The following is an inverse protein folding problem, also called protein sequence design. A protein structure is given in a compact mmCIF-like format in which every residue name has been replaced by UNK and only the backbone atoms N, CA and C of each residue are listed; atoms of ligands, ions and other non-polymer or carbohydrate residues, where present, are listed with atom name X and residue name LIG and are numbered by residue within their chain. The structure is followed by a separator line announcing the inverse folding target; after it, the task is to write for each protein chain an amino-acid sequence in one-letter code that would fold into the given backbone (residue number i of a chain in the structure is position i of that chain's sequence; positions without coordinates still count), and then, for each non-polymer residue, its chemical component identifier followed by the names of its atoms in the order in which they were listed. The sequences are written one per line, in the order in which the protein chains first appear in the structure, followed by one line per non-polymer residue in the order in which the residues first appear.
data_IF_981366506006
#
_entry.id   IF_981366506006
#
_cell.length_a   1.000
_cell.length_b   1.000
_cell.length_c   1.000
_cell.angle_alpha   90.00
_cell.angle_beta   90.00
_cell.angle_gamma   90.00
#
_symmetry.space_group_name_H-M   'P 1'
#
loop_
_entity.id
_entity.type
_entity.pdbx_description
1 polymer ?
#
# COMPACT_ATOMS: atom_id res chain seq x y z
N UNK A 1 -4.93 -7.11 -30.38
CA UNK A 1 -5.05 -7.22 -28.72
C UNK A 1 -4.87 -6.06 -28.09
N UNK A 2 -5.08 -5.29 -27.41
CA UNK A 2 -4.89 -3.76 -26.40
C UNK A 2 -3.92 -4.89 -25.50
N UNK A 3 -2.70 -4.30 -25.07
CA UNK A 3 -2.32 -4.72 -24.08
C UNK A 3 -1.89 -3.38 -23.30
N UNK A 4 -2.13 -3.30 -21.71
CA UNK A 4 -2.09 -2.63 -20.65
C UNK A 4 -0.47 -2.81 -19.34
N UNK A 5 0.33 -1.55 -19.76
CA UNK A 5 1.40 -2.32 -19.04
C UNK A 5 1.19 -1.37 -17.74
N UNK A 6 0.94 -1.88 -16.34
CA UNK A 6 0.44 -1.21 -15.32
C UNK A 6 1.81 -1.76 -14.10
N UNK A 7 2.11 -0.30 -13.90
CA UNK A 7 3.19 -0.46 -12.54
C UNK A 7 2.74 -0.22 -11.32
N UNK A 8 3.22 -0.83 -10.65
CA UNK A 8 2.72 -0.47 -8.83
C UNK A 8 3.45 -0.82 -7.88
N UNK A 9 4.08 -0.04 -7.01
CA UNK A 9 5.35 -0.26 -5.64
C UNK A 9 4.77 -0.84 -4.65
N UNK A 10 3.53 -1.63 -4.53
CA UNK A 10 3.02 -2.92 -3.47
C UNK A 10 2.15 -3.71 -3.19
N UNK A 11 2.50 -4.68 -3.18
CA UNK A 11 1.11 -5.28 -2.54
C UNK A 11 -0.34 -4.74 -2.47
N UNK A 12 -0.19 -3.39 -2.02
CA UNK A 12 -1.45 -3.02 -1.00
C UNK A 12 -2.46 -2.30 -2.68
N UNK A 13 -1.59 -1.64 -3.43
CA UNK A 13 -2.17 -1.22 -4.49
C UNK A 13 -2.54 -2.04 -5.39
N UNK A 14 -1.99 -3.79 -5.65
CA UNK A 14 -2.34 -4.38 -6.11
C UNK A 14 -3.38 -5.04 -5.85
N UNK A 15 -3.44 -5.38 -4.34
CA UNK A 15 -4.78 -5.88 -4.00
C UNK A 15 -5.82 -5.14 -3.38
N UNK A 16 -5.74 -3.82 -3.41
CA UNK A 16 -7.06 -2.88 -3.08
C UNK A 16 -7.58 -2.08 -4.38
N UNK A 17 -7.05 -2.41 -5.84
CA UNK A 17 -6.96 -1.72 -6.96
C UNK A 17 -6.90 -2.87 -8.25
N UNK A 18 -5.84 -3.54 -8.19
CA UNK A 18 -5.42 -4.21 -9.43
C UNK A 18 -6.22 -5.77 -9.77
N UNK A 19 -6.64 -6.33 -8.30
CA UNK A 19 -7.75 -7.54 -8.28
C UNK A 19 -9.09 -7.22 -8.60
N UNK A 20 -9.55 -5.85 -8.23
CA UNK A 20 -10.74 -6.01 -8.31
C UNK A 20 -11.08 -5.08 -9.56
N UNK A 21 -10.12 -4.82 -10.23
CA UNK A 21 -10.53 -4.34 -11.47
C UNK A 21 -9.86 -5.69 -12.90
N UNK A 22 -9.28 -5.78 -12.50
CA UNK A 22 -8.94 -7.43 -12.99
C UNK A 22 -10.28 -7.95 -13.32
N UNK A 23 -10.85 -7.90 -12.24
CA UNK A 23 -12.98 -8.74 -11.59
C UNK A 23 -13.53 -8.43 -12.69
N UNK A 24 -13.41 -6.89 -13.00
CA UNK A 24 -14.61 -6.01 -13.97
C UNK A 24 -13.75 -6.30 -15.68
N UNK A 25 -12.49 -6.42 -15.55
CA UNK A 25 -12.25 -6.36 -17.15
C UNK A 25 -12.35 -7.65 -17.26
N UNK A 26 -12.30 -8.77 -17.01
CA UNK A 26 -12.55 -9.99 -17.57
C UNK A 26 -13.81 -9.84 -17.90
N UNK A 27 -14.83 -9.12 -17.67
CA UNK A 27 -16.28 -9.11 -17.59
C UNK A 27 -16.75 -8.22 -18.81
N UNK A 28 -16.13 -6.97 -18.91
CA UNK A 28 -16.17 -5.93 -19.50
C UNK A 28 -15.50 -5.81 -20.61
N UNK A 29 -14.06 -6.27 -21.03
CA UNK A 29 -13.48 -6.42 -21.57
C UNK A 29 -12.30 -7.71 -21.85
N UNK A 30 -13.13 -8.56 -21.94
CA UNK A 30 -12.45 -10.38 -22.06
C UNK A 30 -11.05 -10.12 -22.84
N UNK A 31 -10.93 -9.22 -24.04
CA UNK A 31 -9.92 -9.72 -24.74
C UNK A 31 -8.55 -8.78 -24.38
N UNK A 32 -8.60 -7.64 -22.72
CA UNK A 32 -7.66 -7.00 -22.82
C UNK A 32 -6.91 -7.68 -22.09
N UNK A 33 -5.49 -7.58 -22.29
CA UNK A 33 -4.47 -8.28 -21.60
C UNK A 33 -3.46 -7.22 -20.47
N UNK A 34 -3.62 -7.51 -19.31
CA UNK A 34 -2.60 -6.58 -18.38
C UNK A 34 -1.43 -7.13 -17.82
N UNK A 35 -0.66 -6.34 -18.08
CA UNK A 35 1.11 -6.50 -17.11
C UNK A 35 0.94 -5.82 -16.08
N UNK A 36 1.34 -6.25 -14.67
CA UNK A 36 1.74 -6.08 -13.46
C UNK A 36 3.07 -5.70 -12.88
N UNK A 37 3.62 -4.63 -13.14
CA UNK A 37 5.43 -5.25 -12.85
C UNK A 37 5.65 -3.71 -11.62
N UNK A 38 6.16 -4.14 -10.80
CA UNK A 38 7.44 -3.23 -9.96
C UNK A 38 7.58 -2.07 -10.28
N UNK A 39 7.43 -1.11 -9.62
CA UNK A 39 7.75 0.32 -10.57
C UNK A 39 9.38 0.69 -10.10
N UNK A 40 10.13 0.88 -10.89
CA UNK A 40 11.39 1.41 -10.70
C UNK A 40 10.89 2.91 -10.45
N UNK A 41 11.24 3.49 -9.40
CA UNK A 41 11.04 5.07 -8.77
C UNK A 41 11.54 6.08 -10.17
N UNK A 42 12.89 5.73 -10.58
CA UNK A 42 14.12 6.34 -11.18
C UNK A 42 13.27 6.45 -12.97
N UNK A 43 12.88 4.88 -13.24
CA UNK A 43 12.14 4.90 -14.29
C UNK A 43 11.40 5.14 -15.05
N UNK A 44 10.27 4.79 -14.23
CA UNK A 44 8.64 5.01 -14.48
C UNK A 44 8.67 5.96 -15.55
N UNK A 45 8.60 7.34 -15.36
CA UNK A 45 8.20 8.61 -15.94
C UNK A 45 8.76 8.15 -17.08
N UNK A 46 9.72 7.93 -17.26
CA UNK A 46 10.72 7.52 -18.97
C UNK A 46 10.19 6.47 -19.75
N UNK A 47 8.95 5.70 -19.12
CA UNK A 47 8.96 4.69 -19.74
C UNK A 47 7.25 5.13 -19.50
N UNK A 48 6.34 5.92 -18.97
CA UNK A 48 5.30 6.36 -19.43
C UNK A 48 5.26 7.63 -20.67
N UNK A 49 6.51 8.06 -21.26
CA UNK A 49 6.23 9.46 -22.06
C UNK A 49 6.86 8.35 -23.45
N UNK A 50 7.82 7.45 -23.15
CA UNK A 50 8.10 5.98 -24.25
C UNK A 50 7.00 5.22 -24.59
N UNK A 51 5.83 5.22 -23.72
CA UNK A 51 5.15 4.28 -23.86
C UNK A 51 5.04 3.07 -23.70
N UNK A 52 6.50 2.55 -22.98
CA UNK A 52 6.73 1.42 -22.12
C UNK A 52 5.56 0.86 -21.36
N UNK A 53 5.38 1.98 -20.95
CA UNK A 53 4.27 2.17 -19.86
C UNK A 53 2.89 2.62 -19.75
N UNK A 54 1.82 2.35 -19.41
CA UNK A 54 0.35 2.58 -19.78
C UNK A 54 0.22 3.67 -18.69
N UNK A 55 -0.02 3.10 -17.25
CA UNK A 55 -0.18 3.61 -15.99
C UNK A 55 0.45 3.32 -14.98
N UNK A 56 1.07 4.33 -14.13
CA UNK A 56 1.74 4.01 -12.39
C UNK A 56 0.85 4.46 -11.77
N UNK A 57 0.61 3.53 -10.37
CA UNK A 57 0.31 3.43 -8.97
C UNK A 57 1.12 3.47 -8.05
N UNK A 58 1.09 5.18 -7.66
CA UNK A 58 2.39 5.94 -7.32
C UNK A 58 1.58 6.75 -5.83
N UNK A 59 2.34 6.90 -5.15
CA UNK A 59 2.23 8.62 -4.25
C UNK A 59 2.75 9.75 -4.86
N UNK A 60 1.67 10.81 -4.36
CA UNK A 60 2.23 12.00 -4.81
C UNK A 60 4.00 12.48 -5.17
N UNK A 61 4.48 12.18 -4.15
CA UNK A 61 5.61 12.55 -3.80
C UNK A 61 6.56 11.91 -4.85
N UNK A 62 6.34 10.82 -5.71
CA UNK A 62 6.60 10.18 -6.39
C UNK A 62 6.77 10.95 -7.76
N UNK A 63 5.22 11.47 -8.20
CA UNK A 63 4.69 11.91 -9.39
C UNK A 63 5.97 12.64 -9.94
N UNK A 64 6.35 13.01 -11.13
CA UNK A 64 6.85 14.55 -12.05
C UNK A 64 5.56 15.06 -11.95
N UNK A 65 5.80 16.60 -11.84
CA UNK A 65 4.62 17.57 -12.10
C UNK A 65 4.16 17.69 -13.78
N UNK A 66 4.83 17.17 -14.68
CA UNK A 66 4.51 17.24 -15.92
C UNK A 66 3.76 16.00 -16.64
N UNK A 67 3.54 15.03 -15.70
CA UNK A 67 2.49 13.85 -15.79
C UNK A 67 1.06 14.09 -15.04
N UNK A 68 0.11 13.48 -16.33
CA UNK A 68 -1.29 13.47 -15.44
C UNK A 68 -1.41 12.51 -14.28
N UNK A 69 -1.84 13.45 -13.32
CA UNK A 69 -2.28 12.38 -12.26
C UNK A 69 -3.99 12.31 -11.82
N UNK A 70 -4.58 11.40 -11.17
CA UNK A 70 -5.59 11.11 -10.63
C UNK A 70 -5.74 10.46 -9.29
N UNK A 71 -6.30 11.07 -7.95
CA UNK A 71 -6.54 10.67 -6.66
C UNK A 71 -7.42 9.09 -6.60
N UNK A 72 -6.83 8.36 -5.93
CA UNK A 72 -7.92 7.30 -6.16
C UNK A 72 -7.67 7.22 -4.49
N UNK A 73 -7.67 6.92 -3.46
CA UNK A 73 -7.31 6.82 -2.29
C UNK A 73 -6.45 7.50 -1.44
N UNK A 74 -6.94 7.46 0.20
CA UNK A 74 -6.07 7.17 1.33
C UNK A 74 -6.03 6.57 1.93
N UNK A 75 -4.37 5.85 2.86
CA UNK A 75 -4.61 4.88 2.98
C UNK A 75 -3.69 5.49 4.78
N UNK A 76 -4.41 4.86 6.17
CA UNK A 76 -4.23 4.84 7.33
C UNK A 76 -3.34 3.32 7.62
N UNK A 77 -2.67 3.88 8.47
CA UNK A 77 -1.82 2.61 8.99
C UNK A 77 -2.70 1.95 10.50
N UNK A 78 -2.30 0.81 10.21
CA UNK A 78 -2.88 -0.07 11.74
C UNK A 78 -1.77 -0.99 11.80
N UNK A 79 -2.01 -1.01 13.90
CA UNK A 79 -0.97 -1.83 14.23
C UNK A 79 -1.19 -3.27 14.09
N UNK A 80 -0.41 -4.52 14.14
CA UNK A 80 -0.97 -5.40 13.63
C UNK A 80 0.05 -6.60 14.84
N UNK A 81 -0.95 -7.29 14.95
CA UNK A 81 0.04 -8.40 16.31
C UNK A 81 -0.58 -10.09 15.99
N UNK A 82 -0.06 -11.05 16.01
CA UNK A 82 -0.86 -11.82 15.97
C UNK A 82 -1.56 -12.42 17.23
N UNK A 83 -2.83 -13.44 16.55
CA UNK A 83 -3.84 -13.44 17.64
C UNK A 83 -3.09 -14.30 18.80
N UNK A 84 -3.98 -13.71 20.20
CA UNK A 84 -3.34 -14.24 21.54
C UNK A 84 -1.78 -13.37 21.78
N UNK A 85 -1.92 -12.48 20.98
CA UNK A 85 -0.61 -11.42 21.70
C UNK A 85 -0.67 -10.95 23.20
N UNK A 86 0.12 -11.01 24.51
CA UNK A 86 -0.16 -10.40 24.98
C UNK A 86 -0.43 -9.07 25.59
N UNK A 87 0.04 -7.91 24.43
CA UNK A 87 -0.24 -6.37 24.19
C UNK A 87 -1.83 -6.52 23.42
N UNK A 88 -2.75 -7.24 23.25
CA UNK A 88 -3.30 -7.12 22.05
C UNK A 88 -4.77 -6.23 22.97
N UNK A 89 -4.62 -6.91 24.71
CA UNK A 89 -5.55 -6.02 25.21
C UNK A 89 -4.81 -4.87 25.52
N UNK A 90 -4.86 -3.46 25.24
CA UNK A 90 -4.57 -1.97 25.46
C UNK A 90 -3.02 -1.77 24.97
N UNK A 91 -2.74 -1.78 24.08
CA UNK A 91 -1.53 -1.11 23.89
C UNK A 91 -1.52 0.17 23.58
N UNK A 92 -1.04 0.61 24.53
CA UNK A 92 -0.30 1.95 24.98
C UNK A 92 1.15 2.65 23.83
N UNK A 93 1.50 3.46 24.52
CA UNK A 93 2.53 4.23 23.32
C UNK A 93 4.01 3.43 24.26
N UNK A 94 4.08 3.05 25.95
CA UNK A 94 5.25 2.43 26.22
C UNK A 94 5.29 1.13 26.33
N UNK A 95 4.18 0.42 26.42
CA UNK A 95 3.80 -1.29 25.51
C UNK A 95 5.01 -1.02 24.15
N UNK A 96 3.68 -0.11 23.56
CA UNK A 96 4.21 -0.09 21.90
C UNK A 96 5.97 -0.07 21.62
N UNK A 97 6.70 0.94 22.08
CA UNK A 97 7.68 1.03 22.48
C UNK A 97 8.81 0.26 22.92
N UNK A 98 7.93 -0.59 23.95
CA UNK A 98 9.79 -2.08 24.29
C UNK A 98 9.01 -3.45 23.28
N UNK A 99 8.06 -3.37 22.54
CA UNK A 99 7.75 -4.50 21.93
C UNK A 99 9.00 -4.71 20.94
N UNK A 100 9.30 -5.75 20.29
CA UNK A 100 10.12 -6.02 19.02
C UNK A 100 8.90 -5.76 17.79
N UNK A 101 9.57 -4.51 16.75
CA UNK A 101 9.23 -4.71 15.39
C UNK A 101 9.41 -4.98 14.01
N UNK A 102 8.59 -5.25 13.42
CA UNK A 102 8.98 -5.74 11.66
C UNK A 102 8.46 -4.68 10.85
N UNK A 103 9.48 -4.19 9.71
CA UNK A 103 9.23 -3.33 8.94
C UNK A 103 8.76 -3.82 7.40
N UNK A 104 8.16 -3.25 6.88
CA UNK A 104 8.33 -3.33 5.03
C UNK A 104 9.49 -2.09 4.80
N UNK A 105 10.02 -2.95 3.86
CA UNK A 105 11.00 -1.95 2.95
C UNK A 105 11.05 -2.59 1.61
N UNK A 106 10.96 -1.82 0.72
CA UNK A 106 11.10 -2.18 -0.77
C UNK A 106 12.54 -2.51 -1.38
N UNK A 107 13.62 -2.60 -0.42
CA UNK A 107 14.69 -3.57 -0.55
C UNK A 107 15.51 -4.66 0.71
N UNK A 108 14.12 -4.57 1.48
CA UNK A 108 14.65 -5.30 3.00
C UNK A 108 15.79 -4.95 4.04
N UNK A 109 16.53 -3.49 3.35
CA UNK A 109 17.53 -3.38 4.34
C UNK A 109 17.23 -2.39 5.17
N UNK A 110 16.01 -1.16 4.82
CA UNK A 110 15.92 -0.32 5.79
C UNK A 110 15.26 -0.82 7.47
N UNK A 111 16.06 -0.30 8.43
CA UNK A 111 15.05 -0.45 9.65
C UNK A 111 14.62 0.66 10.48
N UNK A 112 14.27 1.66 9.29
CA UNK A 112 13.53 2.88 9.44
C UNK A 112 12.60 3.47 8.31
N UNK A 113 11.54 4.24 9.40
CA UNK A 113 10.47 4.62 8.27
C UNK A 113 9.37 6.01 9.34
N UNK A 114 8.67 5.76 8.79
CA UNK A 114 7.61 6.73 8.82
C UNK A 114 7.10 6.71 10.35
N UNK A 115 6.81 5.66 11.22
CA UNK A 115 6.88 5.20 12.55
C UNK A 115 7.88 5.99 13.32
N UNK A 116 9.23 5.60 12.71
CA UNK A 116 10.44 5.97 13.63
C UNK A 116 10.72 7.44 13.70
N UNK A 117 9.92 8.67 12.15
CA UNK A 117 9.73 9.71 12.44
C UNK A 117 8.89 10.33 13.57
N UNK A 118 7.64 9.25 13.67
CA UNK A 118 6.86 10.14 14.28
C UNK A 118 6.85 9.67 15.86
N UNK A 119 7.50 8.35 16.12
CA UNK A 119 8.07 8.50 17.38
C UNK A 119 9.41 9.28 17.59
N UNK A 120 10.20 9.66 16.83
CA UNK A 120 11.46 10.87 17.78
C UNK A 120 10.80 11.86 17.49
N UNK A 121 9.66 12.40 17.02
CA UNK A 121 9.10 13.88 17.29
C UNK A 121 8.64 14.03 18.74
N UNK A 122 8.40 13.10 18.85
CA UNK A 122 7.99 12.81 20.56
C UNK A 122 9.17 12.55 21.84
N UNK A 123 10.31 12.21 21.11
CA UNK A 123 11.56 12.08 22.13
C UNK A 123 11.38 10.50 22.77
N UNK A 124 10.80 9.69 21.57
CA UNK A 124 10.62 7.84 21.95
C UNK A 124 11.45 7.15 20.80
N UNK A 125 11.19 6.03 20.40
CA UNK A 125 12.30 5.16 19.56
C UNK A 125 11.14 3.59 19.93
N UNK A 126 12.08 2.62 19.01
CA UNK A 126 11.47 1.37 19.31
C UNK A 126 12.32 0.69 18.62
N UNK A 127 12.46 -0.84 18.66
CA UNK A 127 13.68 -1.95 18.35
C UNK A 127 12.66 -2.19 17.40
N UNK A 128 13.55 -1.87 15.83
CA UNK A 128 13.12 -3.11 14.91
C UNK A 128 14.23 -4.11 14.61
N UNK A 129 13.56 -5.20 14.75
CA UNK A 129 14.23 -6.98 14.54
C UNK A 129 14.35 -7.44 13.31
N UNK A 130 13.37 -6.96 12.42
CA UNK A 130 13.07 -7.64 11.09
C UNK A 130 13.06 -6.63 10.29
N UNK A 131 13.74 -6.25 9.01
CA UNK A 131 12.98 -6.04 7.83
C UNK A 131 12.80 -6.80 6.86
N UNK A 132 11.86 -6.59 6.03
CA UNK A 132 11.32 -7.51 4.76
C UNK A 132 10.62 -7.07 3.77
N UNK A 133 10.95 -7.22 2.31
CA UNK A 133 10.71 -6.45 1.00
C UNK A 133 9.09 -6.55 0.89
N UNK A 134 7.88 -7.36 1.28
CA UNK A 134 6.39 -7.85 1.37
C UNK A 134 6.18 -7.90 2.32
N UNK A 135 4.87 -6.80 2.21
CA UNK A 135 3.62 -6.88 2.93
C UNK A 135 3.05 -8.16 3.97
N UNK A 136 3.33 -8.91 2.30
CA UNK A 136 2.75 -10.56 3.40
C UNK A 136 3.82 -11.32 3.96
N UNK A 137 4.82 -11.04 3.46
CA UNK A 137 5.65 -11.93 4.46
C UNK A 137 5.87 -11.42 6.08
N UNK A 138 5.50 -9.66 6.07
CA UNK A 138 5.49 -8.88 7.28
C UNK A 138 4.71 -9.48 8.04
N UNK A 139 3.26 -10.03 6.99
CA UNK A 139 1.97 -10.38 8.17
C UNK A 139 2.37 -11.61 8.46
N UNK A 140 2.85 -12.74 7.95
CA UNK A 140 3.44 -13.95 8.19
C UNK A 140 4.41 -13.59 8.87
N UNK A 141 5.00 -13.18 9.42
CA UNK A 141 6.53 -12.79 10.02
C UNK A 141 5.54 -12.53 11.62
N UNK A 142 4.60 -11.20 11.36
CA UNK A 142 3.91 -11.10 12.81
C UNK A 142 2.98 -12.21 13.16
N UNK A 143 2.42 -12.73 12.08
CA UNK A 143 1.26 -14.16 12.72
C UNK A 143 2.14 -15.25 13.64
N UNK A 144 3.53 -15.34 12.52
CA UNK A 144 4.31 -16.40 13.91
C UNK A 144 4.91 -16.10 14.91
N UNK A 145 4.92 -14.63 15.25
CA UNK A 145 5.84 -14.30 16.46
C UNK A 145 5.42 -12.80 17.16
N UNK A 146 6.07 -12.51 18.34
CA UNK A 146 5.56 -11.95 19.05
C UNK A 146 6.32 -10.16 18.69
N UNK A 147 6.60 -10.65 17.67
CA UNK A 147 6.88 -8.80 16.76
C UNK A 147 5.40 -8.50 16.23
N UNK A 148 5.45 -6.97 16.42
CA UNK A 148 4.47 -6.24 15.92
C UNK A 148 4.79 -5.38 14.86
N UNK A 149 4.04 -4.78 13.32
CA UNK A 149 4.31 -4.36 12.48
C UNK A 149 2.90 -3.10 12.46
N UNK A 150 3.27 -2.10 11.58
CA UNK A 150 2.46 -1.48 11.05
C UNK A 150 1.90 -1.88 9.84
N UNK A 151 1.50 -1.76 9.33
CA UNK A 151 0.45 -2.05 7.53
C UNK A 151 -0.44 -0.95 8.06
N UNK A 152 -0.62 -1.14 6.39
CA UNK A 152 -1.96 0.27 5.50
C UNK A 152 -2.94 -1.09 5.96
N UNK A 153 -3.90 -0.14 6.45
CA UNK A 153 -5.37 -0.80 7.56
C UNK A 153 -5.62 -1.98 6.33
N UNK A 154 -6.14 -1.80 5.37
CA UNK A 154 -6.94 -2.27 4.31
C UNK A 154 -6.16 -3.53 4.26
N UNK A 155 -4.51 -3.96 4.06
CA UNK A 155 -3.79 -5.18 4.54
C UNK A 155 -4.33 -5.47 5.40
N UNK A 156 -4.75 -5.22 6.55
CA UNK A 156 -5.01 -6.17 7.83
C UNK A 156 -6.34 -6.30 7.89
N UNK A 157 -7.20 -6.24 7.44
CA UNK A 157 -8.73 -6.56 7.21
C UNK A 157 -9.15 -7.99 7.36
N UNK A 158 -8.20 -8.27 6.26
CA UNK A 158 -9.08 -9.63 6.10
C UNK A 158 -7.67 -10.57 5.93
N UNK A 159 -6.87 -10.48 6.99
CA UNK A 159 -5.32 -11.09 7.63
C UNK A 159 -5.64 -12.14 8.42
N UNK A 160 -6.14 -13.37 8.02
CA UNK A 160 -6.22 -14.91 9.22
C UNK A 160 -5.21 -14.74 10.48
N UNK A 161 -5.28 -14.50 11.88
CA UNK A 161 -4.43 -15.18 12.67
C UNK A 161 -3.75 -13.98 13.20
N UNK A 162 -4.11 -12.75 12.66
CA UNK A 162 -3.79 -11.61 13.23
C UNK A 162 -4.89 -10.64 13.97
N UNK A 163 -4.95 -9.84 14.90
CA UNK A 163 -5.59 -8.44 15.04
C UNK A 163 -5.23 -7.68 14.99
N UNK A 164 -6.10 -6.36 15.13
CA UNK A 164 -5.56 -5.27 14.38
C UNK A 164 -5.97 -4.27 15.76
N UNK A 165 -5.09 -3.09 16.10
CA UNK A 165 -5.48 -2.23 16.84
C UNK A 165 -5.28 -0.68 16.35
N UNK A 166 -5.67 0.38 16.70
CA UNK A 166 -5.45 1.72 16.53
C UNK A 166 -3.76 1.82 16.47
N UNK A 167 -2.22 2.17 16.18
CA UNK A 167 -0.98 2.55 16.45
C UNK A 167 -1.18 3.86 17.60
N UNK A 168 -0.71 3.69 18.98
CA UNK A 168 -0.51 4.40 19.71
C UNK A 168 -0.34 5.81 19.89
N UNK A 169 -0.08 6.36 18.73
CA UNK A 169 0.39 7.74 17.63
C UNK A 169 0.19 7.83 16.67
N UNK A 170 -0.09 9.11 16.79
CA UNK A 170 -0.31 9.58 14.77
C UNK A 170 1.20 8.72 13.60
N UNK A 171 0.92 7.68 13.14
CA UNK A 171 1.56 7.95 12.18
C UNK A 171 0.77 8.44 10.90
N UNK A 172 1.75 9.00 9.82
CA UNK A 172 1.30 9.33 8.74
C UNK A 172 0.46 8.50 8.14
N UNK A 173 -0.27 8.58 7.30
CA UNK A 173 -0.81 7.98 5.89
C UNK A 173 -0.39 8.05 4.70
N UNK A 174 -0.33 7.45 3.68
CA UNK A 174 -0.84 8.49 2.12
C UNK A 174 -1.30 7.87 1.54
N UNK A 175 -0.95 8.56 0.04
CA UNK A 175 -2.57 8.80 -0.85
C UNK A 175 -1.74 8.16 -1.85
N UNK A 176 -2.79 7.42 -2.57
CA UNK A 176 -2.73 6.53 -3.76
C UNK A 176 -3.12 6.91 -4.88
N UNK A 177 -2.43 7.39 -6.06
CA UNK A 177 -2.29 8.16 -6.74
C UNK A 177 -2.28 7.16 -8.99
N UNK A 178 -2.92 7.78 -9.52
CA UNK A 178 -2.84 6.98 -11.00
C UNK A 178 -1.88 7.99 -11.74
N UNK A 179 -1.31 7.99 -12.40
CA UNK A 179 -0.33 8.56 -13.32
C UNK A 179 -0.28 7.99 -14.81
N UNK A 180 -0.30 9.17 -15.44
CA UNK A 180 -0.26 8.62 -16.53
C UNK A 180 0.59 10.21 -17.76
N UNK A 181 0.82 9.52 -18.73
CA UNK A 181 1.64 10.98 -20.03
C UNK A 181 0.75 11.61 -20.87
N UNK A 182 0.85 12.76 -20.38
CA UNK A 182 -0.44 13.76 -21.68
C UNK A 182 -0.74 12.87 -22.95
N UNK A 183 -0.15 12.35 -23.77
CA UNK A 183 -0.17 11.66 -25.19
C UNK A 183 -1.83 10.67 -24.68
N UNK A 184 -1.57 9.87 -23.63
CA UNK A 184 -2.69 8.94 -23.27
C UNK A 184 -4.09 9.86 -22.48
N UNK A 185 -3.95 10.63 -22.50
CA UNK A 185 -5.03 11.83 -21.70
C UNK A 185 -6.29 11.57 -22.39
N UNK A 186 -5.94 11.58 -23.28
CA UNK A 186 -7.57 11.99 -24.12
C UNK A 186 -7.84 10.77 -25.46
N UNK A 187 -7.40 9.69 -25.20
CA UNK A 187 -7.14 8.09 -25.68
C UNK A 187 -8.65 7.49 -24.97
N UNK A 188 -9.52 7.02 -25.92
CA UNK A 188 -10.70 7.01 -25.19
C UNK A 188 -10.51 5.65 -24.23
N UNK A 189 -9.93 4.32 -24.78
CA UNK A 189 -9.20 3.24 -24.07
C UNK A 189 -8.54 3.67 -22.14
N UNK A 190 -7.98 4.40 -23.16
CA UNK A 190 -6.84 4.48 -21.47
C UNK A 190 -7.86 5.22 -20.76
N UNK A 191 -8.74 5.99 -21.03
CA UNK A 191 -9.72 6.99 -20.00
C UNK A 191 -10.99 6.21 -19.73
N UNK A 192 -11.27 4.89 -20.24
CA UNK A 192 -12.30 4.25 -19.90
C UNK A 192 -11.29 3.32 -18.51
N UNK A 193 -10.34 2.96 -19.03
CA UNK A 193 -9.75 2.17 -17.68
C UNK A 193 -9.31 3.09 -16.78
N UNK A 194 -8.85 4.11 -16.73
CA UNK A 194 -8.77 5.00 -15.47
C UNK A 194 -10.18 5.72 -14.37
N UNK A 195 -10.98 5.34 -15.76
CA UNK A 195 -12.57 5.37 -14.72
C UNK A 195 -12.95 4.21 -13.92
N UNK A 196 -12.80 3.04 -14.83
CA UNK A 196 -12.91 1.55 -14.33
C UNK A 196 -12.12 1.67 -12.64
N UNK A 197 -10.28 1.98 -12.91
CA UNK A 197 -9.45 1.79 -11.67
C UNK A 197 -9.82 2.37 -10.50
N UNK A 198 -10.93 3.92 -10.63
CA UNK A 198 -11.22 4.67 -9.83
C UNK A 198 -12.79 4.15 -9.48
N UNK A 199 -13.74 3.41 -10.14
CA UNK A 199 -14.79 2.98 -9.60
C UNK A 199 -14.73 1.93 -8.84
N UNK A 200 -13.66 0.92 -9.13
CA UNK A 200 -13.54 -0.21 -8.48
C UNK A 200 -12.29 0.17 -7.32
N UNK A 201 -12.06 1.12 -7.33
CA UNK A 201 -11.04 1.50 -6.16
C UNK A 201 -11.78 1.54 -4.91
N UNK A 202 -11.14 1.44 -3.73
CA UNK A 202 -12.02 1.04 -2.35
C UNK A 202 -12.38 2.31 -1.61
N UNK A 203 -13.55 2.31 -1.21
CA UNK A 203 -13.89 3.38 -0.57
C UNK A 203 -13.37 3.95 0.76
N UNK A 204 -13.53 5.46 1.26
CA UNK A 204 -13.13 5.52 2.34
C UNK A 204 -12.82 4.28 3.56
N UNK A 205 -11.27 4.80 4.00
CA UNK A 205 -11.50 3.32 5.24
C UNK A 205 -12.35 4.06 6.44
N UNK A 206 -13.41 3.00 6.73
CA UNK A 206 -14.42 3.24 7.53
C UNK A 206 -13.61 2.67 8.62
N UNK A 207 -12.92 2.92 9.91
CA UNK A 207 -12.58 2.84 11.16
C UNK A 207 -13.52 1.99 11.73
N UNK A 208 -13.83 0.57 11.26
CA UNK A 208 -14.30 0.05 11.93
C UNK A 208 -14.51 -0.55 13.35
N UNK A 209 -15.10 -0.83 14.18
CA UNK A 209 -14.50 -1.22 15.69
C UNK A 209 -13.55 -2.57 15.46
N UNK A 210 -12.80 -2.61 16.64
CA UNK A 210 -12.10 -3.97 16.86
C UNK A 210 -12.89 -5.28 16.78
N UNK A 211 -12.90 -6.08 15.40
CA UNK A 211 -13.38 -7.25 15.64
C UNK A 211 -12.83 -8.25 16.56
N UNK A 212 -13.31 -8.33 17.73
CA UNK A 212 -12.64 -9.50 19.03
C UNK A 212 -12.55 -10.63 18.29
#
# INVERSE_FOLDING_TARGET
MANINAVDLNLLAQAALVLPLLAVLRREAPGLRIAVQPVDARAFPAQLEAGGLDLALVTPEMAPDHLRARRLFDETCACILRVGHPAADGLDLDRFCALDHAIMSHDGTRFRGATDRALEAIGRSRRVVASVPSFLVLIDLVRRSDAIALVPGRLAQDAAGIVTCPAPLAVEGFTKIAVWHERQHHDPAHAWLRQRLADTGPGPVTGGPVRR
#
